data_IF_861706136741
#
_entry.id   IF_861706136741
#
_cell.length_a   1.000
_cell.length_b   1.000
_cell.length_c   1.000
_cell.angle_alpha   90.00
_cell.angle_beta   90.00
_cell.angle_gamma   90.00
#
_symmetry.space_group_name_H-M   'P 1'
#
loop_
_entity.id
_entity.type
_entity.pdbx_description
1 polymer ?
#
# COMPACT_ATOMS: atom_id res chain seq x y z
N UNK A 1 7.02 -20.88 -48.82
CA UNK A 1 7.13 -20.38 -50.50
C UNK A 1 8.47 -20.88 -51.34
N UNK A 2 9.35 -21.01 -50.66
CA UNK A 2 10.92 -21.53 -51.22
C UNK A 2 11.03 -21.96 -52.72
N UNK A 3 10.19 -23.37 -53.21
CA UNK A 3 9.99 -24.47 -53.34
C UNK A 3 9.53 -24.20 -54.88
N UNK A 4 8.75 -22.94 -55.08
CA UNK A 4 7.69 -22.72 -56.25
C UNK A 4 8.46 -21.65 -56.99
N UNK A 5 9.58 -21.21 -56.75
CA UNK A 5 9.87 -20.10 -57.70
C UNK A 5 11.33 -20.90 -58.86
N UNK A 6 12.07 -21.81 -57.68
CA UNK A 6 13.06 -22.41 -58.47
C UNK A 6 12.49 -23.87 -59.73
N UNK A 7 11.11 -24.33 -59.32
CA UNK A 7 10.71 -24.93 -60.77
C UNK A 7 10.21 -24.26 -62.05
N UNK A 8 9.76 -23.02 -61.68
CA UNK A 8 8.97 -22.07 -62.93
C UNK A 8 10.25 -21.48 -64.00
N UNK A 9 11.90 -21.16 -63.58
CA UNK A 9 13.16 -21.25 -63.88
C UNK A 9 13.44 -22.40 -64.62
N UNK A 10 13.49 -23.45 -64.46
CA UNK A 10 13.87 -24.60 -65.02
C UNK A 10 12.75 -25.07 -65.49
N UNK A 11 11.97 -25.23 -65.66
CA UNK A 11 10.41 -25.33 -67.31
C UNK A 11 11.02 -23.97 -67.93
N UNK A 12 11.34 -23.32 -68.20
CA UNK A 12 11.30 -22.21 -68.92
C UNK A 12 12.46 -22.92 -70.30
N UNK A 13 13.33 -23.34 -69.90
CA UNK A 13 14.52 -23.14 -70.33
C UNK A 13 14.62 -24.75 -70.81
N UNK A 14 13.72 -25.69 -70.55
CA UNK A 14 13.36 -27.27 -70.87
C UNK A 14 12.22 -26.98 -72.49
N UNK A 15 11.77 -25.60 -72.86
CA UNK A 15 11.05 -25.61 -74.04
C UNK A 15 11.54 -24.72 -75.36
N UNK A 16 12.52 -24.64 -75.33
CA UNK A 16 13.37 -24.03 -76.46
C UNK A 16 13.98 -24.99 -76.90
N UNK A 17 13.94 -26.34 -77.18
CA UNK A 17 14.61 -27.23 -77.69
C UNK A 17 14.46 -28.46 -78.81
N UNK A 18 13.07 -28.18 -78.42
CA UNK A 18 12.14 -28.71 -79.73
C UNK A 18 11.35 -27.94 -80.60
N UNK A 19 11.85 -28.34 -81.35
CA UNK A 19 11.59 -27.89 -83.14
C UNK A 19 12.03 -27.69 -83.95
N UNK A 20 12.84 -28.71 -84.67
CA UNK A 20 13.85 -28.17 -86.38
C UNK A 20 12.35 -28.64 -87.35
N UNK A 21 12.77 -27.56 -88.04
CA UNK A 21 12.57 -27.81 -89.64
C UNK A 21 12.96 -27.02 -90.66
N UNK A 22 13.56 -27.59 -91.17
CA UNK A 22 14.37 -27.00 -92.52
C UNK A 22 14.19 -25.84 -93.06
N UNK A 23 15.26 -24.97 -94.19
CA UNK A 23 15.53 -24.53 -94.74
C UNK A 23 14.62 -23.40 -95.64
N UNK A 24 14.79 -21.89 -95.27
CA UNK A 24 14.77 -20.76 -95.62
C UNK A 24 15.27 -20.29 -94.67
N UNK A 25 16.01 -20.08 -93.92
CA UNK A 25 16.29 -20.53 -92.41
C UNK A 25 17.17 -20.17 -91.94
N UNK A 26 18.22 -19.83 -92.52
CA UNK A 26 19.72 -19.20 -91.54
C UNK A 26 19.41 -17.94 -90.97
N UNK A 27 18.75 -17.49 -92.10
CA UNK A 27 18.30 -15.44 -91.34
C UNK A 27 17.85 -15.84 -90.15
N UNK A 28 16.74 -16.21 -90.56
CA UNK A 28 15.56 -16.22 -89.37
C UNK A 28 16.19 -17.15 -88.41
N UNK A 29 17.11 -18.23 -88.46
CA UNK A 29 17.76 -18.65 -87.31
C UNK A 29 18.67 -18.05 -86.12
N UNK A 30 19.42 -16.95 -87.13
CA UNK A 30 20.63 -16.17 -86.69
C UNK A 30 19.78 -15.12 -85.78
N UNK A 31 18.77 -14.54 -86.47
CA UNK A 31 17.88 -13.20 -85.76
C UNK A 31 17.09 -14.35 -84.29
N UNK A 32 16.54 -15.86 -84.45
CA UNK A 32 15.94 -16.50 -83.08
C UNK A 32 17.52 -16.88 -82.44
N UNK A 33 18.37 -17.02 -82.81
CA UNK A 33 19.69 -17.07 -81.97
C UNK A 33 19.98 -15.93 -80.84
N UNK A 34 20.01 -14.92 -81.89
CA UNK A 34 20.42 -13.30 -80.95
C UNK A 34 19.13 -13.14 -80.19
N UNK A 35 17.98 -13.39 -80.78
CA UNK A 35 16.53 -12.94 -79.49
C UNK A 35 17.06 -13.98 -78.39
N UNK A 36 17.25 -15.07 -78.02
CA UNK A 36 17.36 -16.50 -77.44
C UNK A 36 18.52 -15.80 -76.42
N UNK A 37 19.80 -15.39 -77.15
CA UNK A 37 20.56 -14.59 -76.21
C UNK A 37 20.49 -13.16 -75.06
N UNK A 38 19.64 -12.79 -75.84
CA UNK A 38 19.08 -11.35 -75.47
C UNK A 38 18.27 -11.45 -74.14
N UNK A 39 17.81 -13.01 -74.30
CA UNK A 39 16.72 -13.28 -73.68
C UNK A 39 17.14 -13.85 -72.25
N UNK A 40 18.28 -14.94 -72.45
CA UNK A 40 19.18 -15.14 -71.50
C UNK A 40 19.93 -14.35 -70.67
N UNK A 41 20.49 -13.14 -71.50
CA UNK A 41 21.35 -12.34 -70.91
C UNK A 41 20.33 -11.71 -69.74
N UNK A 42 19.11 -11.59 -70.21
CA UNK A 42 17.83 -10.77 -69.69
C UNK A 42 17.57 -11.48 -68.32
N UNK A 43 17.79 -12.80 -68.53
CA UNK A 43 17.51 -13.44 -67.49
C UNK A 43 18.72 -14.08 -66.21
N UNK A 44 19.53 -13.82 -66.94
CA UNK A 44 21.18 -14.44 -65.99
C UNK A 44 21.15 -12.66 -65.27
N UNK A 45 20.77 -11.62 -65.62
CA UNK A 45 20.65 -10.39 -64.52
C UNK A 45 19.55 -10.39 -63.56
N UNK A 46 18.13 -11.12 -63.84
CA UNK A 46 17.66 -11.30 -63.52
C UNK A 46 17.54 -12.64 -62.16
N UNK A 47 18.70 -13.33 -62.58
CA UNK A 47 18.75 -14.37 -61.84
C UNK A 47 19.96 -13.60 -60.55
N UNK A 48 21.02 -13.12 -60.93
CA UNK A 48 21.72 -12.09 -59.95
C UNK A 48 21.15 -11.39 -59.17
N UNK A 49 19.74 -10.40 -59.69
CA UNK A 49 19.68 -9.60 -58.89
C UNK A 49 18.54 -10.85 -57.97
N UNK A 50 18.09 -11.59 -58.15
CA UNK A 50 17.28 -12.47 -57.33
C UNK A 50 18.28 -13.12 -56.12
N UNK A 51 19.08 -13.85 -56.77
CA UNK A 51 20.29 -14.05 -55.59
C UNK A 51 21.12 -13.59 -54.51
N UNK A 52 20.97 -11.95 -54.95
CA UNK A 52 21.63 -10.97 -53.93
C UNK A 52 20.22 -10.47 -52.90
N UNK A 53 18.76 -11.04 -53.79
CA UNK A 53 17.59 -10.62 -52.88
C UNK A 53 17.55 -11.52 -51.45
N UNK A 54 18.21 -13.07 -52.16
CA UNK A 54 17.72 -13.94 -51.18
C UNK A 54 18.85 -13.59 -50.07
N UNK A 55 20.09 -13.24 -50.65
CA UNK A 55 21.62 -13.52 -49.54
C UNK A 55 20.88 -12.11 -48.63
N UNK A 56 20.62 -11.06 -49.04
CA UNK A 56 20.16 -10.11 -47.90
C UNK A 56 19.30 -10.36 -47.38
N UNK A 57 17.81 -11.08 -47.75
CA UNK A 57 17.32 -11.49 -46.87
C UNK A 57 17.34 -12.96 -45.85
N UNK A 58 18.27 -13.90 -46.10
CA UNK A 58 19.08 -15.06 -45.38
C UNK A 58 19.67 -13.99 -43.86
N UNK A 59 20.29 -13.11 -44.37
CA UNK A 59 21.04 -12.45 -43.54
C UNK A 59 20.21 -11.46 -42.41
N UNK A 60 19.05 -10.93 -43.15
CA UNK A 60 18.24 -10.20 -42.61
C UNK A 60 17.09 -11.36 -41.24
N UNK A 61 16.75 -12.84 -41.52
CA UNK A 61 16.65 -13.89 -40.76
C UNK A 61 17.28 -13.98 -39.70
N UNK A 62 18.95 -14.36 -40.22
CA UNK A 62 20.25 -14.58 -39.55
C UNK A 62 20.00 -13.95 -38.01
N UNK A 63 20.00 -12.48 -38.56
CA UNK A 63 19.57 -11.41 -37.18
C UNK A 63 18.45 -11.02 -36.47
N UNK A 64 17.44 -11.48 -37.32
CA UNK A 64 15.92 -11.72 -36.35
C UNK A 64 15.97 -12.70 -35.56
N UNK A 65 16.44 -13.62 -36.28
CA UNK A 65 16.27 -15.53 -35.28
C UNK A 65 17.28 -15.05 -33.73
N UNK A 66 18.47 -14.25 -33.94
CA UNK A 66 19.31 -13.77 -32.83
C UNK A 66 18.50 -13.06 -32.00
N UNK A 67 18.12 -11.94 -32.23
CA UNK A 67 16.88 -11.40 -31.33
C UNK A 67 16.01 -11.87 -30.74
N UNK A 68 15.13 -12.90 -31.46
CA UNK A 68 14.54 -13.40 -31.02
C UNK A 68 14.95 -14.70 -30.01
N UNK A 69 16.09 -14.96 -29.83
CA UNK A 69 16.74 -15.81 -29.22
C UNK A 69 16.88 -15.06 -27.55
N UNK A 70 17.73 -13.83 -27.98
CA UNK A 70 17.65 -12.77 -26.63
C UNK A 70 16.41 -12.16 -26.26
N UNK A 71 15.44 -11.94 -26.98
CA UNK A 71 14.45 -11.77 -26.20
C UNK A 71 13.50 -12.85 -25.47
N UNK A 72 13.42 -13.60 -26.17
CA UNK A 72 13.09 -15.10 -25.23
C UNK A 72 13.74 -15.40 -24.36
N UNK A 73 15.09 -15.22 -23.93
CA UNK A 73 15.92 -15.47 -22.50
C UNK A 73 15.32 -13.82 -21.63
N UNK A 74 15.56 -12.65 -22.28
CA UNK A 74 14.63 -11.87 -21.44
C UNK A 74 13.61 -12.10 -20.66
N UNK A 75 12.44 -12.52 -21.64
CA UNK A 75 11.10 -13.24 -21.00
C UNK A 75 11.30 -13.93 -20.22
N UNK A 76 12.08 -14.76 -20.00
CA UNK A 76 12.40 -16.10 -19.39
C UNK A 76 12.74 -15.58 -17.76
N UNK A 77 13.70 -14.56 -17.71
CA UNK A 77 14.26 -13.41 -16.55
C UNK A 77 12.87 -12.65 -16.01
N UNK A 78 12.59 -12.05 -16.84
CA UNK A 78 11.55 -11.38 -16.62
C UNK A 78 10.31 -12.09 -15.73
N UNK A 79 9.91 -13.54 -15.85
CA UNK A 79 9.00 -14.00 -15.38
C UNK A 79 9.49 -14.53 -14.25
N UNK A 80 11.26 -15.10 -14.24
CA UNK A 80 11.14 -15.33 -12.93
C UNK A 80 11.44 -14.27 -11.61
N UNK A 81 12.01 -13.05 -12.43
CA UNK A 81 12.00 -11.85 -11.15
C UNK A 81 9.97 -11.07 -11.18
N UNK A 82 9.12 -11.50 -11.65
CA UNK A 82 7.91 -11.54 -11.61
C UNK A 82 7.37 -12.04 -10.19
N UNK A 83 7.62 -13.71 -10.45
CA UNK A 83 7.76 -14.53 -9.57
C UNK A 83 8.09 -14.34 -8.24
N UNK A 84 9.03 -13.91 -8.01
CA UNK A 84 10.02 -13.35 -7.06
C UNK A 84 9.77 -12.61 -6.20
N UNK A 85 9.04 -11.06 -7.36
CA UNK A 85 8.27 -10.14 -6.68
C UNK A 85 7.07 -10.48 -6.38
N UNK A 86 6.22 -10.98 -6.76
CA UNK A 86 4.75 -11.87 -6.15
C UNK A 86 4.93 -12.25 -4.96
N UNK A 87 6.16 -13.36 -4.53
CA UNK A 87 6.25 -13.95 -3.73
C UNK A 87 6.51 -12.88 -2.27
N UNK A 88 7.94 -11.89 -2.51
CA UNK A 88 7.93 -11.06 -1.67
C UNK A 88 6.95 -10.20 -1.12
N UNK A 89 5.57 -9.90 -2.52
CA UNK A 89 4.34 -8.92 -1.86
C UNK A 89 3.46 -10.25 -0.79
N UNK A 90 3.86 -11.46 -1.15
CA UNK A 90 2.87 -12.44 -0.02
C UNK A 90 2.95 -12.07 1.23
N UNK A 91 4.70 -12.61 1.26
CA UNK A 91 5.14 -12.51 2.80
C UNK A 91 5.37 -10.90 3.38
N UNK A 92 5.51 -9.87 2.90
CA UNK A 92 5.11 -8.60 3.38
C UNK A 92 3.59 -8.82 3.81
N UNK A 93 2.80 -8.86 2.71
CA UNK A 93 1.53 -8.90 3.25
C UNK A 93 0.88 -9.77 4.35
N UNK A 94 1.79 -10.59 4.76
CA UNK A 94 1.99 -11.60 6.13
C UNK A 94 2.25 -10.86 7.19
N UNK A 95 2.96 -10.27 6.78
CA UNK A 95 4.10 -9.42 8.15
C UNK A 95 3.01 -7.93 8.89
N UNK A 96 2.41 -7.14 7.69
CA UNK A 96 1.25 -6.54 8.18
C UNK A 96 0.39 -6.68 8.39
N UNK A 97 -0.73 -7.81 8.13
CA UNK A 97 -1.40 -8.49 8.77
C UNK A 97 -0.91 -8.91 10.19
N UNK A 98 -0.02 -9.02 10.80
CA UNK A 98 0.85 -9.66 11.62
C UNK A 98 0.96 -8.49 12.59
N UNK A 99 1.75 -7.69 12.24
CA UNK A 99 2.37 -6.20 12.99
C UNK A 99 0.39 -5.29 13.26
N UNK A 100 -0.36 -5.61 12.45
CA UNK A 100 -1.64 -4.78 12.34
C UNK A 100 -2.37 -5.58 13.44
N UNK A 101 -2.25 -6.97 13.75
CA UNK A 101 -2.79 -7.97 15.00
C UNK A 101 -2.30 -7.56 16.72
N UNK A 102 -0.97 -7.15 16.39
CA UNK A 102 -0.12 -7.20 17.13
C UNK A 102 -0.32 -6.13 17.61
N UNK A 103 -0.68 -4.41 16.99
CA UNK A 103 -0.90 -2.73 17.51
C UNK A 103 -2.47 -3.18 17.74
N UNK A 104 -3.30 -3.90 17.12
CA UNK A 104 -4.62 -3.97 18.12
C UNK A 104 -4.15 -4.44 19.59
N UNK A 105 -3.91 -5.51 19.74
CA UNK A 105 -3.50 -6.34 20.66
C UNK A 105 -3.06 -5.27 21.74
N UNK A 106 -2.01 -4.26 21.75
CA UNK A 106 -1.37 -3.55 22.49
C UNK A 106 -2.11 -2.22 22.53
N UNK A 107 -2.76 -1.47 21.29
CA UNK A 107 -3.98 -0.61 21.79
C UNK A 107 -4.98 -0.73 23.20
N UNK A 108 -5.53 -2.52 22.84
CA UNK A 108 -6.25 -2.99 23.85
C UNK A 108 -5.46 -2.96 25.31
N UNK A 109 -4.60 -3.12 25.34
CA UNK A 109 -3.81 -2.96 27.04
C UNK A 109 -3.66 -2.38 27.36
N UNK A 110 -2.82 -1.06 26.07
CA UNK A 110 -3.05 0.53 26.57
C UNK A 110 -3.85 0.78 27.25
N UNK A 111 -5.26 0.55 26.89
CA UNK A 111 -6.20 1.32 27.31
C UNK A 111 -6.91 1.20 28.14
N UNK A 112 -6.85 -0.59 28.71
CA UNK A 112 -7.01 -1.06 29.84
C UNK A 112 -6.10 -0.65 30.77
N UNK A 113 -4.79 -0.37 30.96
CA UNK A 113 -3.98 0.19 31.33
C UNK A 113 -4.29 1.29 32.04
N UNK A 114 -5.01 2.26 31.37
CA UNK A 114 -5.02 3.60 31.59
C UNK A 114 -6.64 3.95 32.01
N UNK A 115 -7.46 2.61 32.34
CA UNK A 115 -8.38 2.37 32.88
C UNK A 115 -8.26 2.11 34.45
N UNK A 116 -8.96 2.61 35.22
CA UNK A 116 -9.00 2.82 36.68
C UNK A 116 -10.25 2.62 37.52
N UNK A 117 -10.42 2.15 38.52
CA UNK A 117 -12.11 2.28 38.71
C UNK A 117 -12.14 3.11 40.03
N UNK A 118 -13.08 4.15 39.55
CA UNK A 118 -12.86 5.28 40.43
C UNK A 118 -14.38 5.37 41.46
N UNK A 119 -14.26 5.67 42.30
CA UNK A 119 -15.53 6.05 43.26
C UNK A 119 -15.88 7.11 43.15
N UNK A 120 -16.79 7.96 42.41
CA UNK A 120 -17.13 9.35 42.57
C UNK A 120 -18.16 9.97 43.37
N UNK A 121 -17.42 11.13 44.10
CA UNK A 121 -18.42 11.62 45.17
C UNK A 121 -18.41 13.50 44.51
N UNK A 122 -19.18 14.27 45.35
CA UNK A 122 -19.28 15.72 44.86
C UNK A 122 -18.79 16.52 46.20
N UNK A 123 -17.98 17.37 46.03
CA UNK A 123 -18.04 18.17 46.96
C UNK A 123 -18.35 19.91 46.44
N UNK A 124 -18.35 20.89 47.32
CA UNK A 124 -18.10 22.17 47.16
C UNK A 124 -17.44 23.35 47.86
N UNK A 125 -17.32 24.63 47.66
CA UNK A 125 -16.30 25.13 48.80
C UNK A 125 -17.33 25.85 50.11
N UNK A 126 -17.97 24.97 50.76
CA UNK A 126 -18.68 25.60 51.82
C UNK A 126 -18.38 24.62 53.06
N UNK A 127 -18.31 25.29 54.40
CA UNK A 127 -17.83 24.48 55.49
C UNK A 127 -18.10 23.32 55.57
N UNK A 128 -19.32 22.65 55.10
CA UNK A 128 -19.53 21.21 55.67
C UNK A 128 -18.71 20.83 54.74
N UNK A 129 -18.21 20.89 53.26
CA UNK A 129 -17.29 19.91 52.30
C UNK A 129 -15.78 20.38 52.86
N UNK A 130 -15.20 21.75 53.06
CA UNK A 130 -13.89 22.10 52.76
C UNK A 130 -13.33 22.10 54.44
N UNK A 131 -14.93 22.48 55.78
CA UNK A 131 -13.98 22.38 56.84
C UNK A 131 -13.57 24.22 56.69
N UNK A 132 -12.58 24.39 57.61
CA UNK A 132 -11.57 25.36 57.86
C UNK A 132 -11.36 26.11 56.42
N UNK A 133 -10.99 25.21 55.31
CA UNK A 133 -10.56 26.15 54.48
C UNK A 133 -11.74 26.78 53.48
N UNK A 134 -12.67 26.77 53.34
CA UNK A 134 -14.34 27.24 53.18
C UNK A 134 -13.68 28.74 53.18
N UNK A 135 -12.94 29.01 54.34
CA UNK A 135 -12.67 30.20 55.09
C UNK A 135 -10.89 30.82 54.95
N UNK A 136 -10.48 30.21 54.42
CA UNK A 136 -9.14 30.04 54.34
C UNK A 136 -8.51 30.66 52.77
N UNK A 137 -9.02 29.89 51.95
CA UNK A 137 -9.09 29.86 50.62
C UNK A 137 -10.04 29.72 49.94
N UNK A 138 -11.09 29.87 49.82
CA UNK A 138 -12.18 30.14 49.47
C UNK A 138 -12.59 29.91 47.67
N UNK A 139 -12.53 28.38 47.17
CA UNK A 139 -12.53 28.19 45.70
C UNK A 139 -11.76 28.05 45.72
N UNK A 140 -10.13 27.87 45.83
CA UNK A 140 -8.79 27.50 45.78
C UNK A 140 -8.68 26.19 45.84
N UNK A 141 -7.89 25.61 45.16
CA UNK A 141 -7.84 23.94 44.85
C UNK A 141 -6.20 24.05 45.49
N UNK A 142 -6.13 22.90 46.49
CA UNK A 142 -4.41 22.18 46.78
C UNK A 142 -3.68 22.75 45.69
N UNK A 143 -3.62 22.70 44.45
CA UNK A 143 -3.03 23.17 43.19
C UNK A 143 -2.57 24.54 42.89
N UNK A 144 -3.21 25.67 43.98
CA UNK A 144 -3.17 26.76 43.47
C UNK A 144 -4.48 27.45 42.87
N UNK A 145 -5.27 26.79 41.98
CA UNK A 145 -6.12 26.99 40.49
C UNK A 145 -7.27 27.18 40.96
N UNK A 146 -8.05 28.01 40.89
CA UNK A 146 -9.47 28.35 40.71
C UNK A 146 -10.43 26.93 40.43
N UNK A 147 -11.22 26.51 41.12
CA UNK A 147 -11.96 25.64 41.23
C UNK A 147 -13.24 25.87 40.38
N UNK A 148 -13.43 24.96 39.16
CA UNK A 148 -14.75 24.50 38.22
C UNK A 148 -15.30 24.21 37.89
N UNK A 149 -16.30 24.14 37.09
CA UNK A 149 -17.00 22.37 36.22
C UNK A 149 -15.48 21.80 35.88
N UNK A 150 -15.39 20.48 35.87
CA UNK A 150 -14.47 19.71 35.50
C UNK A 150 -12.80 19.70 36.40
N UNK A 151 -12.76 20.50 37.43
CA UNK A 151 -12.15 19.75 38.77
C UNK A 151 -12.58 19.32 39.32
N UNK A 152 -11.35 18.22 39.71
CA UNK A 152 -11.60 16.69 41.04
C UNK A 152 -10.45 16.84 41.46
N UNK A 153 -11.05 16.29 42.95
CA UNK A 153 -10.03 16.47 43.69
C UNK A 153 -9.71 14.64 43.42
N UNK A 154 -8.63 14.30 43.96
CA UNK A 154 -7.97 12.87 43.82
C UNK A 154 -7.04 12.17 44.87
N UNK A 155 -6.70 11.31 44.78
CA UNK A 155 -5.50 10.65 46.39
C UNK A 155 -4.22 11.02 45.48
N UNK A 156 -2.78 11.84 46.69
CA UNK A 156 -2.04 12.05 46.00
C UNK A 156 -1.25 11.18 44.70
N UNK A 157 -1.60 9.76 44.43
CA UNK A 157 -1.07 8.86 43.51
C UNK A 157 -1.30 9.32 42.79
N UNK A 158 -2.21 10.06 42.26
CA UNK A 158 -3.15 11.08 40.76
C UNK A 158 -2.27 12.25 40.79
N UNK A 159 -1.53 12.72 40.29
CA UNK A 159 -0.33 13.84 40.19
C UNK A 159 -2.02 15.20 39.65
N UNK A 160 -1.36 16.29 40.50
CA UNK A 160 -2.02 17.48 40.00
C UNK A 160 -1.83 17.94 38.55
N UNK A 161 -3.07 18.10 37.32
CA UNK A 161 -2.66 17.89 36.09
C UNK A 161 -3.59 16.97 35.59
N UNK A 162 -3.39 15.91 35.56
CA UNK A 162 -4.26 14.38 35.08
C UNK A 162 -5.25 14.84 34.66
N UNK A 163 -5.68 14.57 33.39
CA UNK A 163 -7.05 14.37 32.89
C UNK A 163 -7.16 12.97 32.98
N UNK A 164 -8.93 13.20 32.91
CA UNK A 164 -9.39 11.77 32.88
C UNK A 164 -10.71 12.00 32.41
N UNK A 165 -11.24 11.14 31.80
CA UNK A 165 -12.79 10.76 31.58
C UNK A 165 -13.39 9.85 32.45
N UNK A 166 -14.61 10.21 32.55
CA UNK A 166 -15.77 9.29 33.76
C UNK A 166 -16.52 9.11 33.09
N UNK A 167 -16.65 7.50 33.39
CA UNK A 167 -18.22 7.18 33.05
C UNK A 167 -19.22 7.77 33.03
N UNK A 168 -20.45 7.98 32.47
CA UNK A 168 -21.91 8.73 32.95
C UNK A 168 -21.69 9.82 32.67
N UNK A 169 -20.63 10.52 32.28
CA UNK A 169 -20.40 11.82 32.69
C UNK A 169 -20.17 12.57 31.04
N UNK A 170 -20.70 11.82 30.11
CA UNK A 170 -20.20 11.98 28.84
C UNK A 170 -18.92 12.63 27.83
N UNK A 171 -18.51 13.61 27.60
CA UNK A 171 -17.11 13.77 26.81
C UNK A 171 -16.53 15.00 27.44
N UNK A 172 -17.37 14.90 28.59
CA UNK A 172 -16.60 16.07 29.77
C UNK A 172 -15.09 15.10 30.46
N UNK A 173 -14.15 16.39 30.08
CA UNK A 173 -12.86 16.00 31.07
C UNK A 173 -12.60 16.82 32.04
N UNK A 174 -12.35 15.88 32.86
CA UNK A 174 -11.81 16.34 34.37
C UNK A 174 -10.29 16.67 34.68
N UNK A 175 -10.20 17.53 35.24
CA UNK A 175 -8.89 17.63 35.83
C UNK A 175 -8.47 17.73 36.80
N UNK A 176 -7.49 16.69 37.43
CA UNK A 176 -7.13 17.11 38.97
C UNK A 176 -6.14 18.12 39.74
N UNK A 177 -7.02 18.93 40.02
CA UNK A 177 -6.73 20.33 40.47
C UNK A 177 -6.72 19.98 42.12
N UNK A 178 -7.59 19.16 42.96
CA UNK A 178 -7.28 19.36 44.54
C UNK A 178 -7.24 17.91 45.10
N UNK A 179 -7.24 17.73 46.19
CA UNK A 179 -7.04 17.14 47.35
C UNK A 179 -7.77 16.92 48.65
N UNK A 180 -7.89 16.39 49.41
CA UNK A 180 -8.35 16.30 50.53
C UNK A 180 -8.39 14.78 51.40
N UNK A 181 -8.59 14.99 52.52
CA UNK A 181 -8.76 13.56 53.65
C UNK A 181 -9.37 12.50 53.44
N UNK A 182 -10.43 12.92 52.41
CA UNK A 182 -11.89 11.78 52.04
C UNK A 182 -11.52 11.44 50.68
N UNK A 183 -10.24 11.57 49.85
CA UNK A 183 -9.77 11.24 48.70
C UNK A 183 -8.85 10.11 48.86
N UNK A 184 -9.19 8.89 48.90
CA UNK A 184 -8.57 8.05 49.05
C UNK A 184 -7.98 6.69 48.05
N UNK A 185 -7.15 5.96 48.18
CA UNK A 185 -7.18 4.89 47.30
C UNK A 185 -7.37 3.56 47.98
N UNK A 186 -8.17 2.90 48.17
CA UNK A 186 -8.58 1.51 48.76
C UNK A 186 -9.14 0.64 48.25
N UNK A 187 -8.66 -0.67 48.38
CA UNK A 187 -8.91 -1.76 47.59
C UNK A 187 -8.97 -1.50 45.87
N UNK A 188 -7.96 -0.95 45.71
CA UNK A 188 -8.19 -1.07 43.88
C UNK A 188 -9.18 0.03 43.50
N UNK A 189 -9.65 1.07 44.09
CA UNK A 189 -10.81 2.22 44.13
C UNK A 189 -10.36 3.36 44.16
N UNK A 190 -10.54 4.25 43.51
CA UNK A 190 -10.24 5.48 43.84
C UNK A 190 -11.50 6.56 43.64
N UNK A 191 -11.10 7.33 45.25
CA UNK A 191 -12.62 8.33 45.87
C UNK A 191 -11.72 9.15 45.26
N UNK A 192 -12.69 9.76 44.57
CA UNK A 192 -12.54 11.81 43.62
C UNK A 192 -13.69 11.95 44.04
N UNK A 193 -13.28 13.57 44.22
CA UNK A 193 -14.62 14.31 44.46
C UNK A 193 -14.80 15.56 43.32
N UNK A 194 -15.66 14.95 42.50
CA UNK A 194 -16.15 16.35 41.75
C UNK A 194 -16.34 17.73 42.55
N UNK A 195 -16.03 18.86 41.98
CA UNK A 195 -16.15 20.07 42.19
C UNK A 195 -17.57 20.68 41.81
N UNK A 196 -18.12 21.21 42.63
CA UNK A 196 -19.71 21.89 42.26
C UNK A 196 -19.93 23.02 43.17
N UNK A 197 -20.82 23.91 42.45
CA UNK A 197 -20.54 24.96 43.05
C UNK A 197 -21.31 25.59 44.15
N UNK A 198 -22.23 24.47 44.32
CA UNK A 198 -23.11 24.39 45.47
C UNK A 198 -23.40 23.42 46.19
N UNK A 199 -23.93 23.17 47.56
CA UNK A 199 -23.62 21.84 47.98
C UNK A 199 -24.91 21.31 47.82
N UNK A 200 -26.05 21.53 47.49
CA UNK A 200 -27.44 20.75 46.70
C UNK A 200 -26.52 20.18 45.65
N UNK A 201 -25.79 20.88 44.57
CA UNK A 201 -25.06 20.00 43.57
C UNK A 201 -24.25 18.74 43.62
N UNK A 202 -23.06 19.24 45.08
CA UNK A 202 -22.16 17.95 45.34
C UNK A 202 -23.03 17.00 45.97
N UNK A 203 -23.76 17.26 46.74
CA UNK A 203 -24.89 16.03 47.20
C UNK A 203 -25.58 15.39 45.86
N UNK A 204 -26.07 16.17 44.92
CA UNK A 204 -26.59 15.48 43.76
C UNK A 204 -25.23 14.60 42.84
N UNK A 205 -24.34 14.90 42.95
CA UNK A 205 -23.51 13.82 42.58
C UNK A 205 -23.48 12.36 42.70
N UNK A 206 -23.55 12.22 44.09
CA UNK A 206 -23.92 11.29 44.65
C UNK A 206 -23.09 10.08 45.32
N UNK A 207 -23.15 8.96 45.05
CA UNK A 207 -21.62 8.16 45.22
C UNK A 207 -22.52 6.84 44.39
N UNK A 208 -21.31 7.19 43.33
CA UNK A 208 -21.23 6.09 42.27
C UNK A 208 -19.47 4.85 41.83
N UNK A 209 -19.53 3.79 41.96
CA UNK A 209 -18.40 3.16 41.50
C UNK A 209 -18.58 3.41 39.99
N UNK A 210 -17.68 3.49 39.30
CA UNK A 210 -17.73 3.61 37.84
C UNK A 210 -16.11 3.58 37.22
N UNK A 211 -15.49 3.41 35.59
CA UNK A 211 -14.73 3.48 35.82
C UNK A 211 -14.18 4.75 35.10
N UNK A 212 -13.03 4.94 35.24
CA UNK A 212 -12.16 6.50 34.78
C UNK A 212 -11.12 5.92 33.65
N UNK A 213 -10.75 6.60 32.62
CA UNK A 213 -10.13 6.57 32.16
C UNK A 213 -9.02 7.69 31.42
N UNK A 214 -7.59 7.87 31.82
CA UNK A 214 -6.40 8.36 32.26
C UNK A 214 -6.26 9.10 31.00
N UNK A 215 -6.33 10.25 30.78
CA UNK A 215 -5.83 11.18 29.45
C UNK A 215 -4.68 11.67 29.74
N UNK A 216 -3.87 11.47 28.13
CA UNK A 216 -2.09 12.11 28.27
C UNK A 216 -2.66 13.38 28.81
#
# INVERSE_FOLDING_TARGET
>A
MKKSNLKMVMVGVACALSMGVFSLIYIQQEQKVVRQQEIIQSQEETIQNQDSQIERLEQINSEETEKVAVLAKQKEQLETDLESARQRSVDLRGRIDGNRKEIEQLEIELEHSRTITVKVTGYCPCPICCGEWAYLNPGITASGTVAKYGTIAAPPSIPFGTKMKIEGYGDMIFTVEDTGSAVVYEDGIYVIDMWMPTHEQAYAVGNSIVQATILD
#
